data_IF_933754244130
#
_entry.id   IF_933754244130
#
_cell.length_a   1.000
_cell.length_b   1.000
_cell.length_c   1.000
_cell.angle_alpha   90.00
_cell.angle_beta   90.00
_cell.angle_gamma   90.00
#
_symmetry.space_group_name_H-M   'P 1'
#
loop_
_entity.id
_entity.type
_entity.pdbx_description
1 polymer ?
#
# COMPACT_ATOMS: atom_id res chain seq x y z
N UNK A 1 17.17 -26.94 10.94
CA UNK A 1 18.81 -26.17 11.46
C UNK A 1 18.75 -25.59 13.05
N UNK A 2 19.13 -26.42 14.12
CA UNK A 2 18.74 -26.23 15.26
C UNK A 2 20.05 -24.77 16.17
N UNK A 3 19.40 -24.25 16.50
CA UNK A 3 19.84 -22.65 17.35
C UNK A 3 20.37 -23.19 18.35
N UNK A 4 21.22 -22.85 18.33
CA UNK A 4 22.07 -23.26 19.52
C UNK A 4 22.24 -22.07 20.55
N UNK A 5 21.54 -22.22 21.63
CA UNK A 5 21.39 -21.27 22.39
C UNK A 5 22.39 -21.20 23.16
N UNK A 6 23.17 -19.64 23.30
CA UNK A 6 24.82 -20.18 24.21
C UNK A 6 23.89 -19.37 26.08
N UNK A 7 24.77 -20.74 26.52
CA UNK A 7 24.09 -20.12 28.10
C UNK A 7 25.38 -18.66 28.94
N UNK A 8 24.32 -18.39 29.43
CA UNK A 8 24.96 -16.82 30.34
C UNK A 8 25.74 -17.41 31.50
N UNK A 9 26.83 -16.95 31.86
CA UNK A 9 27.52 -17.40 33.16
C UNK A 9 26.71 -16.56 34.03
N UNK A 10 26.97 -18.05 35.15
CA UNK A 10 26.03 -17.40 37.09
C UNK A 10 27.41 -17.36 37.55
N UNK A 11 27.89 -15.88 37.76
CA UNK A 11 28.58 -15.66 38.95
C UNK A 11 28.73 -13.76 39.36
N UNK A 12 28.08 -13.63 40.12
CA UNK A 12 28.60 -12.46 41.06
C UNK A 12 27.88 -12.69 42.23
N UNK A 13 27.06 -13.92 42.76
CA UNK A 13 26.56 -13.77 44.11
C UNK A 13 27.60 -14.80 45.19
N UNK A 14 28.61 -15.21 44.87
CA UNK A 14 29.28 -16.05 45.38
C UNK A 14 30.82 -15.00 46.09
N UNK A 15 31.59 -14.07 45.52
CA UNK A 15 32.21 -13.49 46.44
C UNK A 15 32.12 -12.21 47.13
N UNK A 16 30.43 -12.26 47.50
CA UNK A 16 30.43 -11.12 48.44
C UNK A 16 30.28 -12.04 50.00
N UNK A 17 29.93 -12.78 49.99
CA UNK A 17 29.60 -14.04 51.33
C UNK A 17 31.11 -14.74 52.47
N UNK A 18 31.82 -14.41 51.18
CA UNK A 18 33.43 -14.26 51.92
C UNK A 18 33.94 -13.51 52.96
N UNK A 19 33.78 -11.89 52.32
CA UNK A 19 34.94 -11.15 53.07
C UNK A 19 33.64 -10.80 54.42
N UNK A 20 32.41 -11.41 54.18
CA UNK A 20 31.88 -10.75 56.09
C UNK A 20 31.92 -11.87 57.11
N UNK A 21 32.23 -13.23 56.87
CA UNK A 21 32.70 -14.45 58.10
C UNK A 21 33.75 -14.02 58.33
N UNK A 22 34.94 -12.82 58.18
CA UNK A 22 36.13 -12.78 59.30
C UNK A 22 36.12 -11.85 60.03
N UNK A 23 34.81 -10.80 60.03
CA UNK A 23 34.76 -9.80 61.12
C UNK A 23 33.51 -10.50 62.32
N UNK A 24 33.21 -11.32 62.43
CA UNK A 24 32.19 -11.38 63.06
C UNK A 24 32.46 -12.40 64.22
N UNK A 25 33.78 -12.54 64.54
CA UNK A 25 34.74 -13.18 65.63
C UNK A 25 34.43 -12.59 67.22
N UNK A 26 33.68 -11.89 67.12
CA UNK A 26 33.09 -11.57 68.27
C UNK A 26 31.81 -10.86 68.58
N UNK A 27 31.00 -12.01 68.86
CA UNK A 27 29.73 -11.59 70.18
C UNK A 27 28.46 -12.70 69.87
N UNK A 28 28.39 -13.64 70.40
CA UNK A 28 27.56 -14.39 70.51
C UNK A 28 26.08 -14.36 70.85
N UNK A 29 25.46 -14.12 70.49
CA UNK A 29 24.38 -13.46 70.50
C UNK A 29 23.44 -13.03 69.34
N UNK A 30 23.92 -12.53 68.90
CA UNK A 30 23.10 -11.54 67.48
C UNK A 30 23.13 -12.43 66.51
N UNK A 31 23.50 -13.98 66.03
CA UNK A 31 23.83 -14.24 64.61
C UNK A 31 22.10 -15.03 64.47
N UNK A 32 21.01 -15.38 65.22
CA UNK A 32 19.77 -15.90 65.00
C UNK A 32 18.96 -15.12 63.88
N UNK A 33 19.11 -13.80 64.35
CA UNK A 33 18.01 -13.11 63.73
C UNK A 33 18.56 -12.11 62.16
N UNK A 34 19.92 -12.57 62.42
CA UNK A 34 20.54 -11.89 60.99
C UNK A 34 20.35 -12.94 60.06
N UNK A 35 20.79 -14.02 60.09
CA UNK A 35 19.95 -15.34 58.80
C UNK A 35 18.80 -15.47 58.22
N UNK A 36 17.76 -15.00 59.37
CA UNK A 36 16.80 -15.04 58.90
C UNK A 36 15.99 -14.15 57.70
N UNK A 37 16.68 -12.67 58.26
CA UNK A 37 16.46 -11.49 56.48
C UNK A 37 17.19 -11.74 55.43
N UNK A 38 18.90 -11.97 55.81
CA UNK A 38 19.32 -12.55 54.85
C UNK A 38 18.78 -13.60 53.57
N UNK A 39 17.98 -14.68 53.92
CA UNK A 39 17.57 -15.41 53.25
C UNK A 39 16.56 -14.70 52.03
N UNK A 40 15.53 -13.24 52.97
CA UNK A 40 14.40 -13.18 51.92
C UNK A 40 14.90 -11.95 51.03
N UNK A 41 16.07 -11.59 51.30
CA UNK A 41 16.70 -10.75 49.84
C UNK A 41 17.30 -11.36 48.65
N UNK A 42 17.49 -12.99 48.91
CA UNK A 42 18.11 -13.66 47.60
C UNK A 42 16.39 -14.36 46.70
N UNK A 43 15.57 -13.50 47.16
CA UNK A 43 14.54 -14.29 46.82
C UNK A 43 13.92 -13.72 45.67
N UNK A 44 14.13 -12.03 45.27
CA UNK A 44 13.20 -11.32 44.97
C UNK A 44 13.55 -10.93 43.23
N UNK A 45 14.84 -11.51 43.23
CA UNK A 45 15.47 -11.67 41.69
C UNK A 45 15.26 -12.69 40.77
N UNK A 46 14.36 -13.26 40.74
CA UNK A 46 13.62 -14.39 39.85
C UNK A 46 12.07 -13.83 39.60
N UNK A 47 11.69 -13.30 39.80
CA UNK A 47 10.43 -12.86 40.08
C UNK A 47 9.81 -12.69 37.98
N UNK A 48 10.88 -11.93 37.26
CA UNK A 48 10.25 -12.12 35.52
C UNK A 48 10.93 -13.63 34.79
N UNK A 49 12.16 -14.03 35.00
CA UNK A 49 12.16 -15.36 34.64
C UNK A 49 11.52 -16.47 34.78
N UNK A 50 10.93 -16.53 36.40
CA UNK A 50 9.93 -17.15 36.68
C UNK A 50 8.60 -17.44 36.08
N UNK A 51 7.99 -16.03 35.49
CA UNK A 51 7.24 -15.88 35.04
C UNK A 51 6.63 -16.48 33.54
N UNK A 52 7.53 -16.08 32.59
CA UNK A 52 8.75 -16.50 31.36
C UNK A 52 8.48 -18.10 31.68
N UNK A 53 9.38 -18.91 32.34
CA UNK A 53 9.07 -20.20 32.06
C UNK A 53 7.65 -20.81 32.83
N UNK A 54 6.96 -20.39 34.01
CA UNK A 54 5.53 -20.65 33.66
C UNK A 54 4.55 -20.09 32.24
N UNK A 55 4.84 -19.32 31.53
CA UNK A 55 4.05 -19.05 30.62
C UNK A 55 4.66 -19.80 29.11
N UNK A 56 5.87 -20.39 29.49
CA UNK A 56 6.27 -21.16 28.39
C UNK A 56 6.07 -22.90 28.72
N UNK A 57 5.77 -23.03 29.90
CA UNK A 57 5.30 -24.31 30.48
C UNK A 57 3.74 -24.51 29.67
N UNK A 58 2.53 -23.51 30.23
CA UNK A 58 1.57 -22.90 29.66
C UNK A 58 0.95 -23.18 28.33
N UNK A 59 1.90 -22.71 27.46
CA UNK A 59 2.32 -22.50 26.01
C UNK A 59 2.40 -23.67 25.33
N UNK A 60 3.12 -24.40 26.32
CA UNK A 60 4.32 -26.08 26.02
C UNK A 60 2.28 -27.16 25.88
N UNK A 61 1.48 -26.77 26.69
CA UNK A 61 0.58 -27.65 27.20
C UNK A 61 -0.65 -27.31 26.06
N UNK A 62 -0.87 -26.15 25.26
CA UNK A 62 -1.65 -25.55 24.41
C UNK A 62 -2.50 -24.61 25.36
N UNK A 63 -2.24 -24.23 26.40
CA UNK A 63 -3.23 -23.48 27.46
C UNK A 63 -2.73 -21.81 26.78
N UNK A 64 -3.03 -21.01 25.87
CA UNK A 64 -2.49 -19.93 25.60
C UNK A 64 -3.11 -19.40 26.55
N UNK A 65 -4.48 -19.17 27.20
CA UNK A 65 -5.11 -18.00 28.19
C UNK A 65 -4.44 -17.92 29.33
N UNK A 66 -3.92 -19.08 29.86
CA UNK A 66 -2.34 -18.87 30.75
C UNK A 66 -0.96 -18.91 29.99
N UNK A 67 -0.72 -18.74 29.53
CA UNK A 67 0.35 -18.58 29.07
C UNK A 67 0.78 -17.12 29.21
N UNK A 68 -0.53 -16.13 27.98
CA UNK A 68 -0.88 -14.64 28.03
C UNK A 68 -0.37 -14.22 29.69
N UNK A 69 -1.03 -14.55 30.16
CA UNK A 69 -1.46 -14.18 32.01
C UNK A 69 0.18 -14.00 32.23
N UNK A 70 0.58 -15.11 32.29
CA UNK A 70 2.14 -15.04 32.76
C UNK A 70 3.04 -13.97 32.34
N UNK A 71 3.23 -14.25 30.98
CA UNK A 71 3.81 -13.38 29.90
C UNK A 71 3.36 -11.57 30.45
N UNK A 72 2.42 -11.50 30.44
CA UNK A 72 1.79 -10.08 30.55
C UNK A 72 2.48 -10.02 32.46
N UNK A 73 2.49 -10.50 32.70
CA UNK A 73 3.28 -10.53 34.61
C UNK A 73 4.70 -10.33 34.27
N UNK A 74 5.24 -11.13 33.51
CA UNK A 74 6.61 -10.86 33.60
C UNK A 74 6.89 -9.13 32.83
N UNK A 75 6.01 -9.23 31.50
CA UNK A 75 6.32 -7.54 30.95
C UNK A 75 6.13 -6.36 32.47
N UNK A 76 4.70 -6.94 32.98
CA UNK A 76 4.51 -5.74 34.27
C UNK A 76 5.70 -5.60 35.17
N UNK A 77 6.36 -6.57 35.51
CA UNK A 77 7.47 -7.04 36.44
C UNK A 77 9.13 -6.56 35.66
N UNK A 78 8.81 -7.06 34.44
CA UNK A 78 10.63 -6.88 34.04
C UNK A 78 10.87 -5.02 33.45
N UNK A 79 9.62 -4.59 33.55
CA UNK A 79 9.15 -3.66 33.12
C UNK A 79 8.53 -3.29 31.54
N UNK A 80 8.46 -2.09 31.46
CA UNK A 80 7.36 -1.87 30.06
C UNK A 80 8.54 -2.16 28.62
N UNK A 81 9.59 -2.10 28.82
CA UNK A 81 10.18 -2.02 27.93
C UNK A 81 11.30 -3.95 27.53
N UNK A 82 10.76 -4.59 28.05
CA UNK A 82 11.40 -6.00 27.90
C UNK A 82 10.75 -6.51 26.87
N UNK A 83 11.64 -6.05 25.73
CA UNK A 83 11.50 -6.77 24.64
C UNK A 83 11.17 -8.72 23.88
N UNK A 84 11.88 -9.21 24.92
CA UNK A 84 11.65 -10.83 24.95
C UNK A 84 10.53 -10.99 25.60
N UNK A 85 10.15 -10.69 26.74
CA UNK A 85 8.52 -10.85 27.11
C UNK A 85 7.24 -10.03 26.07
N UNK A 86 7.66 -8.80 25.79
CA UNK A 86 7.08 -8.41 25.08
C UNK A 86 6.73 -9.34 23.57
N UNK A 87 7.50 -9.81 22.91
CA UNK A 87 7.86 -10.99 21.90
C UNK A 87 6.59 -12.35 22.16
N UNK A 88 7.45 -12.45 23.28
CA UNK A 88 6.14 -13.88 24.02
C UNK A 88 4.47 -13.59 24.03
N UNK A 89 4.41 -12.33 24.63
CA UNK A 89 3.04 -12.07 24.39
C UNK A 89 2.05 -11.87 23.03
N UNK A 90 3.24 -10.97 21.95
CA UNK A 90 2.82 -10.88 20.95
C UNK A 90 2.48 -12.27 20.16
N UNK A 91 3.43 -12.95 20.37
CA UNK A 91 3.18 -14.28 19.66
C UNK A 91 2.56 -15.23 20.23
N UNK A 92 1.73 -15.61 21.24
CA UNK A 92 0.80 -16.02 22.07
C UNK A 92 -0.86 -15.25 21.59
N UNK A 93 -0.76 -14.04 21.08
CA UNK A 93 -1.80 -13.56 20.43
C UNK A 93 -1.86 -13.99 19.13
N UNK A 94 -0.73 -13.98 18.07
CA UNK A 94 -0.66 -13.90 17.39
C UNK A 94 -1.33 -15.75 17.04
N UNK A 95 -0.92 -16.76 17.68
CA UNK A 95 -1.22 -18.39 18.12
C UNK A 95 -3.05 -18.01 18.10
N UNK A 96 -3.33 -17.09 18.94
CA UNK A 96 -4.92 -16.47 19.02
C UNK A 96 -5.71 -15.81 18.07
N UNK A 97 -4.89 -15.59 16.95
CA UNK A 97 -5.56 -15.30 16.25
C UNK A 97 -6.03 -13.95 15.98
N UNK A 98 -5.37 -13.16 17.53
CA UNK A 98 -5.67 -11.69 17.60
C UNK A 98 -4.89 -10.82 17.05
N UNK A 99 -4.83 -10.43 15.86
CA UNK A 99 -4.13 -9.58 14.48
C UNK A 99 -3.75 -8.27 15.10
N UNK A 100 -4.54 -7.68 15.69
CA UNK A 100 -4.46 -6.41 16.09
C UNK A 100 -3.60 -5.52 17.25
N UNK A 101 -3.79 -7.40 18.32
CA UNK A 101 -3.31 -6.97 19.77
C UNK A 101 -1.83 -7.83 19.46
N UNK A 102 -1.61 -8.80 18.69
CA UNK A 102 -0.39 -8.99 18.43
C UNK A 102 0.77 -7.81 17.48
N UNK A 103 0.31 -7.05 16.93
CA UNK A 103 0.86 -6.57 16.36
C UNK A 103 1.37 -4.85 17.20
N UNK A 104 0.43 -4.88 17.90
CA UNK A 104 0.93 -3.77 19.06
C UNK A 104 1.60 -4.25 19.94
N UNK A 105 2.06 -5.39 20.04
CA UNK A 105 3.15 -5.81 21.39
C UNK A 105 4.31 -5.85 20.78
N UNK A 106 4.24 -6.75 18.94
CA UNK A 106 4.92 -6.61 18.03
C UNK A 106 5.62 -5.14 17.97
N UNK A 107 5.31 -4.17 17.37
CA UNK A 107 5.66 -3.21 17.61
C UNK A 107 6.55 -2.22 18.31
N UNK A 108 5.75 -2.83 20.06
CA UNK A 108 6.77 -2.12 20.83
C UNK A 108 8.04 -3.35 21.25
N UNK A 109 8.05 -3.87 20.54
CA UNK A 109 9.06 -5.47 20.74
C UNK A 109 10.43 -4.87 20.11
N UNK A 110 9.80 -4.81 18.80
CA UNK A 110 11.12 -4.12 17.43
C UNK A 110 11.54 -2.70 17.84
N UNK A 111 10.84 -1.77 18.47
CA UNK A 111 10.97 -0.33 18.79
C UNK A 111 12.47 -0.68 19.99
N UNK A 112 12.16 -1.42 20.51
CA UNK A 112 12.75 -1.96 22.21
C UNK A 112 14.24 -2.68 21.00
N UNK A 113 13.98 -3.71 20.38
CA UNK A 113 15.02 -4.34 19.76
C UNK A 113 14.77 -5.01 18.52
N UNK A 114 15.30 -4.28 17.42
CA UNK A 114 15.04 -4.79 15.84
C UNK A 114 15.25 -6.11 15.74
N UNK A 115 15.91 -6.83 16.60
CA UNK A 115 16.23 -8.07 15.88
C UNK A 115 15.16 -8.86 15.82
N UNK A 116 13.81 -8.63 16.97
CA UNK A 116 12.80 -8.85 16.60
C UNK A 116 11.68 -9.48 15.73
N UNK A 117 12.43 -8.26 14.91
CA UNK A 117 11.09 -7.86 13.64
C UNK A 117 11.27 -9.28 12.86
N UNK A 118 12.28 -10.24 12.83
CA UNK A 118 12.07 -11.67 11.57
C UNK A 118 10.72 -11.96 12.23
N UNK A 119 10.83 -12.48 13.41
CA UNK A 119 9.88 -12.95 14.14
C UNK A 119 8.47 -12.73 13.55
N UNK A 120 8.33 -10.94 14.20
CA UNK A 120 7.12 -10.21 13.94
C UNK A 120 6.39 -10.54 12.16
N UNK A 121 7.51 -10.60 11.39
CA UNK A 121 6.73 -10.57 10.01
C UNK A 121 6.34 -11.91 9.54
N UNK A 122 6.91 -12.98 10.27
CA UNK A 122 6.75 -14.12 9.80
C UNK A 122 5.70 -14.58 10.41
N UNK A 123 4.76 -14.37 11.71
CA UNK A 123 3.39 -14.15 12.28
C UNK A 123 2.64 -13.45 11.68
N UNK A 124 3.05 -12.13 11.46
CA UNK A 124 2.08 -10.98 10.43
C UNK A 124 1.82 -11.99 9.09
N UNK A 125 2.37 -12.64 8.42
CA UNK A 125 2.52 -13.31 6.83
C UNK A 125 1.70 -14.18 7.20
N UNK A 126 2.13 -15.01 8.25
CA UNK A 126 0.79 -16.70 8.71
C UNK A 126 -0.33 -15.74 9.08
N UNK A 127 -0.61 -15.21 10.10
CA UNK A 127 -1.94 -14.41 10.53
C UNK A 127 -2.51 -13.70 8.87
N UNK A 128 -2.11 -13.17 7.82
CA UNK A 128 -2.47 -12.34 6.79
C UNK A 128 -3.30 -14.00 5.73
N UNK A 129 -2.15 -14.84 5.62
CA UNK A 129 -2.47 -15.92 5.25
C UNK A 129 -3.73 -16.69 5.59
N UNK A 130 -3.93 -16.97 6.68
CA UNK A 130 -4.64 -17.65 7.51
C UNK A 130 -6.31 -16.29 7.36
N UNK A 131 -5.86 -15.16 7.15
CA UNK A 131 -7.19 -14.23 7.02
C UNK A 131 -7.54 -14.25 5.40
N UNK A 132 -6.94 -13.88 4.91
CA UNK A 132 -7.07 -14.45 3.38
C UNK A 132 -7.89 -16.01 2.76
N UNK A 133 -7.03 -16.95 3.30
CA UNK A 133 -8.09 -18.37 3.33
C UNK A 133 -9.75 -18.41 4.14
N UNK A 134 -9.50 -17.06 4.93
CA UNK A 134 -11.14 -17.32 5.25
C UNK A 134 -11.92 -16.21 4.64
N UNK A 135 -11.77 -15.11 3.77
CA UNK A 135 -12.43 -14.64 2.74
C UNK A 135 -11.88 -13.07 3.87
N UNK A 136 -11.62 -12.87 4.93
CA UNK A 136 -10.86 -12.04 6.10
C UNK A 136 -10.45 -10.71 5.34
N UNK A 137 -10.63 -9.50 4.49
CA UNK A 137 -10.36 -9.22 3.56
C UNK A 137 -9.79 -7.69 4.99
N UNK A 138 -9.84 -7.34 6.00
CA UNK A 138 -9.64 -6.77 7.07
C UNK A 138 -8.68 -7.13 7.36
N UNK A 139 -8.77 -8.49 8.39
CA UNK A 139 -7.42 -9.28 9.09
C UNK A 139 -6.63 -9.62 7.97
N UNK A 140 -6.80 -9.16 7.17
CA UNK A 140 -5.52 -9.75 5.95
C UNK A 140 -4.75 -8.13 5.77
N UNK A 141 -5.39 -7.17 5.12
CA UNK A 141 -4.78 -6.05 5.24
C UNK A 141 -3.88 -5.50 6.72
N UNK A 142 -4.76 -5.47 7.70
CA UNK A 142 -4.15 -5.75 9.12
C UNK A 142 -2.94 -6.06 9.26
N UNK A 143 -2.99 -7.61 9.27
CA UNK A 143 -1.71 -8.20 9.18
C UNK A 143 -0.71 -7.59 8.05
N UNK A 144 -0.78 -7.34 6.99
CA UNK A 144 0.25 -7.09 6.06
C UNK A 144 0.55 -5.56 6.29
N UNK A 145 -0.42 -4.69 6.66
CA UNK A 145 0.34 -3.09 7.07
C UNK A 145 1.22 -3.20 8.21
N UNK A 146 0.89 -4.57 9.53
CA UNK A 146 1.90 -4.85 10.58
C UNK A 146 3.03 -5.23 9.85
N UNK A 147 3.36 -6.24 9.30
CA UNK A 147 4.32 -7.01 8.79
C UNK A 147 5.19 -5.89 7.62
N UNK A 148 4.67 -5.14 6.47
CA UNK A 148 5.15 -4.16 6.12
C UNK A 148 5.80 -2.94 7.03
N UNK A 149 5.12 -2.60 8.25
CA UNK A 149 5.96 -1.17 9.56
C UNK A 149 7.08 -2.03 9.74
N UNK A 150 7.24 -3.28 10.02
CA UNK A 150 8.09 -3.97 11.32
C UNK A 150 9.75 -4.60 9.59
N UNK A 151 9.14 -4.71 8.52
CA UNK A 151 9.85 -4.39 7.22
C UNK A 151 9.05 -3.72 5.97
N UNK A 152 9.57 -3.21 6.00
CA UNK A 152 9.54 -2.17 4.09
C UNK A 152 10.28 -3.18 3.20
N UNK A 153 9.08 -3.46 2.22
CA UNK A 153 9.13 -3.74 0.91
C UNK A 153 9.10 -5.49 1.14
N UNK A 154 8.12 -5.89 1.75
CA UNK A 154 7.91 -7.80 1.99
C UNK A 154 7.01 -7.53 0.89
N UNK A 155 7.72 -8.29 -0.32
CA UNK A 155 6.44 -8.62 -1.52
C UNK A 155 5.96 -10.20 -1.27
N UNK A 156 4.44 -9.71 -1.10
CA UNK A 156 3.74 -11.48 -1.26
C UNK A 156 3.16 -11.51 -2.19
N UNK A 157 3.67 -11.98 -3.41
CA UNK A 157 2.75 -12.29 -4.49
C UNK A 157 1.27 -13.01 -4.32
N UNK A 158 0.96 -13.79 -3.56
CA UNK A 158 0.22 -14.67 -3.40
C UNK A 158 -1.07 -14.22 -2.32
N UNK A 159 -0.49 -12.54 -2.31
CA UNK A 159 -1.84 -11.89 -1.63
C UNK A 159 -2.26 -10.70 -2.09
N UNK A 160 -1.58 -9.97 -2.86
CA UNK A 160 -1.27 -8.50 -3.80
C UNK A 160 -2.51 -8.41 -4.72
N UNK A 161 -3.22 -9.32 -5.22
CA UNK A 161 -4.52 -9.24 -5.41
C UNK A 161 -5.57 -9.06 -5.16
N UNK A 162 -5.81 -9.73 -3.29
CA UNK A 162 -6.71 -9.42 -2.62
C UNK A 162 -6.20 -8.18 -2.46
N UNK A 163 -5.12 -7.60 -1.46
CA UNK A 163 -5.06 -6.22 -1.41
C UNK A 163 -5.21 -5.41 -2.66
N UNK A 164 -4.95 -5.42 -3.26
CA UNK A 164 -5.14 -4.43 -4.38
C UNK A 164 -6.45 -4.11 -4.59
N UNK A 165 -7.43 -5.00 -4.29
CA UNK A 165 -8.73 -5.07 -4.29
C UNK A 165 -9.61 -4.73 -3.60
N UNK A 166 -8.90 -4.52 -2.10
CA UNK A 166 -9.65 -4.12 -1.16
C UNK A 166 -9.16 -2.53 -0.88
N UNK A 167 -7.97 -2.43 -1.29
CA UNK A 167 -7.70 -1.04 -1.65
C UNK A 167 -8.55 -0.07 -2.30
N UNK A 168 -8.57 -0.82 -3.63
CA UNK A 168 -9.50 -0.05 -4.89
C UNK A 168 -10.83 0.37 -3.90
N UNK A 169 -11.67 -1.01 -3.47
CA UNK A 169 -12.86 -1.13 -2.84
C UNK A 169 -12.99 0.30 -2.23
N UNK A 170 -11.95 0.12 -1.21
CA UNK A 170 -11.79 1.47 -0.32
C UNK A 170 -11.57 3.16 -0.27
N UNK A 171 -11.59 2.78 -2.29
CA UNK A 171 -11.45 4.45 -2.97
C UNK A 171 -9.62 4.53 -2.04
N UNK A 172 -8.52 3.90 -1.71
CA UNK A 172 -7.40 4.14 -1.84
C UNK A 172 -6.25 3.62 -2.93
N UNK A 173 -7.00 4.03 -3.97
CA UNK A 173 -6.67 3.66 -5.43
C UNK A 173 -4.97 4.01 -5.15
N UNK A 174 -4.49 4.95 -4.74
CA UNK A 174 -2.74 5.14 -4.88
C UNK A 174 -1.91 4.34 -4.35
N UNK A 175 -2.90 3.58 -3.14
CA UNK A 175 -2.14 2.33 -2.05
C UNK A 175 -2.16 0.83 -2.54
N UNK A 176 -3.58 1.17 -3.81
CA UNK A 176 -3.69 -0.11 -4.55
C UNK A 176 -2.66 -0.33 -5.64
N UNK A 177 -2.06 0.59 -6.51
CA UNK A 177 -1.41 0.31 -7.37
C UNK A 177 -0.06 -0.46 -7.38
N UNK A 178 0.95 -0.61 -6.52
CA UNK A 178 1.97 -1.52 -6.17
C UNK A 178 1.46 -2.84 -6.33
N UNK A 179 0.88 -3.04 -5.35
CA UNK A 179 0.15 -4.42 -5.29
C UNK A 179 -0.52 -5.16 -6.81
N UNK A 180 -1.58 -3.78 -7.46
CA UNK A 180 -1.96 -4.69 -8.96
C UNK A 180 -0.76 -4.62 -9.79
N UNK A 181 0.72 -4.02 -9.78
CA UNK A 181 1.81 -4.39 -10.81
C UNK A 181 2.42 -5.53 -10.65
N UNK A 182 1.72 -5.87 -8.73
CA UNK A 182 2.92 -7.15 -8.26
C UNK A 182 1.86 -8.08 -9.02
N UNK A 183 0.54 -7.86 -8.83
CA UNK A 183 0.26 -9.01 -9.57
C UNK A 183 0.02 -9.67 -10.76
N UNK A 184 -0.16 -8.49 -11.53
CA UNK A 184 0.18 -8.51 -13.24
C UNK A 184 1.77 -9.12 -13.51
N UNK A 185 2.88 -8.90 -12.36
CA UNK A 185 3.58 -9.33 -12.88
C UNK A 185 3.74 -10.83 -12.45
N UNK A 186 3.15 -11.72 -11.68
CA UNK A 186 2.95 -12.95 -11.23
C UNK A 186 2.02 -13.76 -12.04
N UNK A 187 1.01 -13.15 -12.83
CA UNK A 187 0.37 -13.67 -13.31
C UNK A 187 0.51 -14.44 -14.93
N UNK A 188 -0.19 -15.33 -14.61
CA UNK A 188 -0.31 -15.98 -16.18
C UNK A 188 -1.30 -15.28 -17.19
N UNK A 189 -1.15 -15.53 -18.68
CA UNK A 189 -2.04 -14.84 -19.57
C UNK A 189 -3.28 -15.23 -19.22
N UNK A 190 -4.14 -16.11 -18.82
CA UNK A 190 -5.64 -16.27 -18.92
C UNK A 190 -6.16 -15.26 -17.71
N UNK A 191 -5.79 -15.20 -16.44
CA UNK A 191 -6.70 -13.97 -15.70
C UNK A 191 -5.87 -12.98 -15.68
N UNK A 192 -5.10 -12.23 -17.17
CA UNK A 192 -4.66 -11.47 -16.72
C UNK A 192 -5.20 -10.08 -16.74
N UNK A 193 -6.42 -9.95 -18.06
CA UNK A 193 -8.10 -9.27 -18.64
C UNK A 193 -8.45 -8.13 -17.40
N UNK A 194 -9.03 -8.87 -16.19
CA UNK A 194 -9.55 -8.37 -15.50
C UNK A 194 -8.82 -7.25 -14.92
N UNK A 195 -7.58 -8.22 -14.37
CA UNK A 195 -6.87 -7.28 -13.05
C UNK A 195 -5.88 -6.30 -14.09
N UNK A 196 -5.38 -6.47 -15.18
CA UNK A 196 -5.36 -4.88 -16.34
C UNK A 196 -6.10 -3.99 -16.45
N UNK A 197 -7.33 -3.93 -16.71
CA UNK A 197 -8.52 -3.13 -16.83
C UNK A 197 -8.49 -2.83 -15.04
N UNK A 198 -8.79 -3.41 -14.11
CA UNK A 198 -8.85 -2.86 -12.90
C UNK A 198 -7.10 -2.25 -11.94
N UNK A 199 -6.53 -2.35 -12.72
CA UNK A 199 -5.22 -1.39 -12.61
C UNK A 199 -4.97 -0.15 -13.56
N UNK A 200 -5.66 -0.68 -14.85
CA UNK A 200 -5.90 0.72 -15.63
C UNK A 200 -6.94 1.63 -14.72
N UNK A 201 -8.13 0.67 -14.41
CA UNK A 201 -9.18 2.18 -13.29
C UNK A 201 -8.44 2.87 -12.32
N UNK A 202 -7.45 2.05 -11.49
CA UNK A 202 -6.80 2.90 -10.18
C UNK A 202 -6.18 4.04 -10.60
N UNK A 203 -5.52 3.78 -11.96
CA UNK A 203 -4.82 4.91 -12.74
C UNK A 203 -5.60 6.26 -13.08
N UNK A 204 -7.01 5.52 -13.58
CA UNK A 204 -7.57 6.48 -14.18
C UNK A 204 -7.96 7.45 -12.84
N UNK A 205 -8.77 6.76 -11.95
CA UNK A 205 -9.03 7.31 -10.79
C UNK A 205 -7.83 8.38 -9.46
N UNK A 206 -7.15 8.05 -9.67
CA UNK A 206 -5.85 9.02 -9.35
C UNK A 206 -5.35 10.12 -10.33
N UNK A 207 -5.95 9.86 -11.36
CA UNK A 207 -5.85 10.92 -12.30
C UNK A 207 -4.66 11.07 -13.46
N UNK A 208 -4.01 9.66 -13.54
CA UNK A 208 -2.30 9.25 -14.02
C UNK A 208 -3.38 9.16 -15.46
N UNK A 209 -3.92 9.53 -16.50
CA UNK A 209 -4.62 8.87 -17.70
C UNK A 209 -3.22 8.47 -18.47
N UNK A 210 -1.94 8.87 -18.22
CA UNK A 210 -0.84 8.21 -19.18
C UNK A 210 -0.40 6.85 -19.24
N UNK A 211 -0.50 6.32 -17.76
CA UNK A 211 -0.28 5.09 -17.55
C UNK A 211 -1.68 4.11 -17.11
N UNK A 212 -2.70 5.01 -16.53
CA UNK A 212 -4.36 4.36 -17.03
C UNK A 212 -4.56 3.84 -18.48
N UNK A 213 -3.96 4.79 -20.09
CA UNK A 213 -4.21 4.53 -21.43
C UNK A 213 -2.61 3.21 -21.33
N UNK A 214 -1.55 3.31 -20.77
CA UNK A 214 -1.13 2.38 -20.95
C UNK A 214 -1.63 0.70 -20.74
N UNK A 215 -2.56 0.68 -19.42
CA UNK A 215 -3.36 -0.75 -19.03
C UNK A 215 -4.85 -1.08 -20.14
N UNK A 216 -5.37 0.36 -20.07
CA UNK A 216 -6.78 0.07 -21.25
C UNK A 216 -6.24 -0.50 -22.68
N UNK A 217 -4.99 -0.17 -22.98
CA UNK A 217 -4.96 -0.50 -24.56
C UNK A 217 -4.34 -2.14 -24.46
N UNK A 218 -3.71 -2.52 -22.92
CA UNK A 218 -3.48 -3.80 -23.08
C UNK A 218 -4.61 -4.33 -22.91
N UNK A 219 -5.54 -4.12 -21.98
CA UNK A 219 -6.96 -4.62 -21.63
C UNK A 219 -7.47 -5.19 -22.99
N UNK A 220 -7.24 -3.49 -23.98
CA UNK A 220 -8.24 -3.75 -25.42
C UNK A 220 -7.61 -5.07 -26.26
N UNK A 221 -6.49 -4.90 -26.22
CA UNK A 221 -5.44 -6.20 -27.17
C UNK A 221 -6.19 -7.77 -26.43
N UNK A 222 -6.73 -7.78 -25.45
CA UNK A 222 -6.77 -8.89 -24.87
C UNK A 222 -7.92 -9.16 -25.05
N UNK A 223 -9.01 -8.07 -24.66
CA UNK A 223 -10.40 -9.05 -25.24
C UNK A 223 -10.95 -8.87 -26.59
N UNK A 224 -11.83 -9.78 -26.67
CA UNK A 224 -12.92 -9.32 -28.28
C UNK A 224 -13.17 -8.00 -28.40
N UNK A 225 -13.77 -8.03 -30.47
CA UNK A 225 -14.31 -6.88 -30.05
C UNK A 225 -15.29 -6.74 -29.63
N UNK A 226 -16.33 -7.02 -29.06
CA UNK A 226 -17.59 -7.17 -28.93
C UNK A 226 -17.79 -6.48 -27.12
N UNK A 227 -16.31 -6.71 -26.38
CA UNK A 227 -16.40 -6.36 -25.03
C UNK A 227 -15.50 -5.07 -25.06
N UNK A 228 -15.30 -4.22 -26.47
CA UNK A 228 -14.44 -3.18 -26.09
C UNK A 228 -15.21 -1.72 -25.69
N UNK A 229 -16.70 -1.69 -25.68
CA UNK A 229 -17.24 -0.34 -25.58
C UNK A 229 -17.05 0.10 -24.54
N UNK A 230 -16.63 -0.42 -23.27
CA UNK A 230 -16.47 0.01 -22.04
C UNK A 230 -14.90 0.55 -21.74
N UNK A 231 -13.89 -0.42 -22.49
CA UNK A 231 -12.65 0.15 -22.49
C UNK A 231 -12.10 1.60 -23.45
N UNK A 232 -13.28 1.54 -24.42
CA UNK A 232 -13.38 2.34 -25.38
C UNK A 232 -13.27 3.70 -25.09
N UNK A 233 -14.42 3.72 -24.34
CA UNK A 233 -14.91 5.06 -23.63
C UNK A 233 -13.90 4.92 -22.53
N UNK A 234 -13.17 4.19 -21.92
CA UNK A 234 -11.88 4.80 -21.00
C UNK A 234 -11.21 5.51 -21.59
N UNK A 235 -10.80 4.79 -22.69
CA UNK A 235 -9.20 5.08 -23.52
C UNK A 235 -9.83 6.85 -23.75
N UNK A 236 -10.66 6.93 -24.64
CA UNK A 236 -11.00 8.25 -25.06
C UNK A 236 -11.12 9.27 -24.02
N UNK A 237 -12.19 9.18 -22.96
CA UNK A 237 -12.13 10.08 -21.81
C UNK A 237 -10.92 10.19 -21.27
N UNK A 238 -9.65 9.15 -21.03
CA UNK A 238 -8.54 9.49 -20.76
C UNK A 238 -7.46 10.64 -21.55
N UNK A 239 -7.33 9.84 -23.09
CA UNK A 239 -6.78 10.87 -24.11
C UNK A 239 -7.25 12.41 -24.28
N UNK A 240 -8.50 12.36 -24.10
CA UNK A 240 -8.82 13.52 -24.11
C UNK A 240 -8.40 14.21 -23.17
N UNK A 241 -8.78 13.87 -21.39
CA UNK A 241 -7.96 14.87 -20.42
C UNK A 241 -6.30 14.86 -20.85
N UNK A 242 -5.83 13.69 -21.15
CA UNK A 242 -4.25 14.14 -21.35
C UNK A 242 -3.64 14.94 -22.54
N UNK A 243 -4.58 15.05 -23.13
CA UNK A 243 -4.76 15.88 -24.38
C UNK A 243 -4.39 17.43 -24.29
N UNK A 244 -5.37 17.59 -23.07
CA UNK A 244 -5.53 19.07 -22.47
C UNK A 244 -4.09 19.56 -21.77
N UNK A 245 -3.91 18.26 -20.66
CA UNK A 245 -2.72 18.36 -19.78
C UNK A 245 -1.56 18.79 -20.75
N UNK A 246 -1.26 18.11 -21.72
CA UNK A 246 -0.52 18.06 -22.65
C UNK A 246 -0.02 19.73 -23.23
N UNK A 247 -1.09 20.07 -23.96
CA UNK A 247 -1.68 21.46 -24.63
C UNK A 247 -1.16 22.39 -23.25
N UNK A 248 -1.70 22.05 -22.28
CA UNK A 248 -1.45 23.13 -21.39
C UNK A 248 0.10 23.77 -20.74
N UNK A 249 0.88 22.10 -21.07
CA UNK A 249 2.46 22.13 -20.90
C UNK A 249 3.13 22.67 -22.19
N UNK A 250 2.57 22.90 -23.28
CA UNK A 250 2.46 23.25 -24.54
C UNK A 250 3.46 22.20 -25.52
N UNK A 251 3.52 20.81 -25.25
CA UNK A 251 3.38 19.76 -25.94
C UNK A 251 2.18 19.06 -27.00
N UNK A 252 1.99 20.32 -28.18
CA UNK A 252 0.93 20.29 -28.68
C UNK A 252 0.88 19.04 -30.03
N UNK A 253 2.47 18.18 -30.42
CA UNK A 253 2.08 17.74 -31.07
C UNK A 253 1.98 16.34 -30.22
N UNK A 254 2.52 16.15 -28.99
CA UNK A 254 1.83 14.76 -28.12
C UNK A 254 -0.02 14.55 -28.06
N UNK A 255 0.11 15.90 -27.27
CA UNK A 255 -1.82 16.79 -27.71
C UNK A 255 -2.44 16.08 -28.55
N UNK A 256 -2.06 16.53 -29.91
CA UNK A 256 -2.95 16.06 -31.32
C UNK A 256 -2.54 14.74 -31.22
N UNK A 257 -1.91 14.06 -30.68
CA UNK A 257 -1.88 12.35 -31.12
C UNK A 257 -3.22 11.51 -29.85
N UNK A 258 -2.94 12.34 -28.72
CA UNK A 258 -4.13 11.74 -27.75
C UNK A 258 -5.48 12.64 -28.26
N UNK A 259 -5.69 13.40 -28.70
CA UNK A 259 -6.99 14.00 -29.27
C UNK A 259 -7.90 13.45 -30.28
N UNK A 260 -6.20 12.74 -31.39
CA UNK A 260 -6.80 12.10 -32.38
C UNK A 260 -7.18 10.58 -31.93
N UNK A 261 -6.99 9.66 -30.78
CA UNK A 261 -7.06 8.84 -30.41
C UNK A 261 -8.67 8.51 -30.26
N UNK A 262 -8.76 10.11 -29.35
CA UNK A 262 -10.67 10.08 -28.98
C UNK A 262 -11.59 10.18 -30.18
N UNK A 263 -11.01 10.84 -31.20
CA UNK A 263 -11.97 10.73 -32.06
C UNK A 263 -12.38 9.40 -33.19
N UNK A 264 -10.48 9.23 -33.28
CA UNK A 264 -10.52 7.67 -33.92
C UNK A 264 -11.41 6.45 -32.98
N UNK A 265 -11.80 6.63 -32.12
CA UNK A 265 -12.56 5.53 -31.08
C UNK A 265 -13.79 5.69 -31.43
N UNK A 266 -14.55 7.21 -31.56
CA UNK A 266 -15.78 7.72 -31.80
C UNK A 266 -16.21 8.09 -30.12
N UNK A 267 -15.48 7.64 -29.17
CA UNK A 267 -16.03 7.40 -27.46
C UNK A 267 -15.11 8.21 -26.90
N UNK A 268 -15.74 8.95 -25.73
CA UNK A 268 -17.08 9.09 -25.86
C UNK A 268 -18.02 9.83 -26.72
N UNK A 269 -19.01 9.30 -27.15
CA UNK A 269 -20.11 9.78 -27.89
C UNK A 269 -20.78 11.48 -27.47
N UNK A 270 -20.68 11.26 -26.33
CA UNK A 270 -20.88 12.71 -25.88
C UNK A 270 -20.23 13.58 -25.98
N UNK A 271 -18.55 13.43 -25.97
CA UNK A 271 -17.16 14.31 -26.13
C UNK A 271 -17.14 14.18 -27.41
N UNK A 272 -17.67 13.51 -28.33
CA UNK A 272 -16.93 14.04 -29.79
C UNK A 272 -16.82 15.61 -30.55
N UNK A 273 -18.10 16.16 -30.33
CA UNK A 273 -18.19 17.67 -30.13
C UNK A 273 -16.86 18.60 -29.65
N UNK A 274 -16.49 18.01 -28.58
CA UNK A 274 -15.60 19.37 -27.82
C UNK A 274 -14.03 18.10 -28.02
N UNK A 275 -13.82 17.11 -28.38
CA UNK A 275 -13.04 16.65 -29.33
C UNK A 275 -12.09 17.02 -30.33
N UNK A 276 -13.23 17.53 -31.49
CA UNK A 276 -13.01 17.94 -32.81
C UNK A 276 -12.56 19.79 -32.04
N UNK A 277 -13.63 20.44 -31.29
CA UNK A 277 -12.85 21.86 -31.26
C UNK A 277 -11.56 21.49 -30.47
N UNK A 278 -11.24 21.00 -29.45
CA UNK A 278 -9.65 20.80 -28.65
C UNK A 278 -8.75 20.48 -30.26
N UNK A 279 -9.05 19.52 -30.89
CA UNK A 279 -8.30 19.19 -31.86
C UNK A 279 -8.36 20.13 -33.03
N UNK A 280 -8.97 20.86 -33.01
CA UNK A 280 -8.21 21.89 -33.87
C UNK A 280 -8.44 23.21 -33.66
N UNK A 281 -8.08 23.75 -32.03
CA UNK A 281 -7.14 24.23 -31.21
C UNK A 281 -6.15 24.09 -31.15
N UNK A 282 -5.32 22.48 -30.77
CA UNK A 282 -4.20 22.27 -30.76
C UNK A 282 -3.66 22.27 -32.51
N UNK A 283 -4.43 22.34 -33.72
CA UNK A 283 -4.20 22.00 -34.75
C UNK A 283 -3.59 23.64 -35.61
N UNK A 284 -4.48 24.55 -34.83
CA UNK A 284 -4.69 26.18 -34.98
C UNK A 284 -2.60 26.46 -33.99
N UNK A 285 -2.61 25.89 -32.55
CA UNK A 285 -1.70 26.37 -32.00
C UNK A 285 -0.30 25.86 -32.91
N UNK A 286 -0.19 24.62 -33.53
CA UNK A 286 0.46 24.34 -34.61
C UNK A 286 1.19 24.72 -35.41
N UNK A 287 0.20 25.70 -35.80
CA UNK A 287 0.05 26.46 -37.29
C UNK A 287 -0.42 26.19 -38.85
N UNK A 288 -1.42 24.62 -38.08
CA UNK A 288 -2.04 23.79 -39.46
C UNK A 288 -3.47 24.67 -39.38
N UNK A 289 -3.21 25.54 -40.10
CA UNK A 289 -5.00 26.57 -40.33
C UNK A 289 -5.96 25.57 -40.79
N UNK A 290 -5.43 25.13 -41.50
CA UNK A 290 -6.14 24.52 -42.99
C UNK A 290 -6.63 22.99 -41.94
N UNK A 291 -6.52 22.23 -41.78
CA UNK A 291 -6.49 21.15 -40.68
C UNK A 291 -7.45 21.91 -39.51
N UNK A 292 -7.01 23.17 -39.17
CA UNK A 292 -7.97 23.21 -37.95
C UNK A 292 -9.00 23.63 -38.36
N UNK A 293 -9.39 24.44 -39.35
CA UNK A 293 -10.83 25.00 -40.21
C UNK A 293 -11.75 23.46 -40.49
N UNK A 294 -11.22 22.45 -41.01
CA UNK A 294 -11.09 21.13 -41.41
C UNK A 294 -12.42 20.52 -40.08
N UNK A 295 -11.33 20.67 -38.92
CA UNK A 295 -11.30 20.14 -37.34
C UNK A 295 -12.84 20.60 -37.01
N UNK A 296 -12.76 22.26 -36.90
CA UNK A 296 -14.24 23.07 -36.76
C UNK A 296 -15.34 22.59 -37.64
N UNK A 297 -15.06 22.24 -39.03
CA UNK A 297 -16.24 21.91 -39.56
C UNK A 297 -16.84 20.48 -39.10
N UNK A 298 -16.10 19.85 -39.13
CA UNK A 298 -16.48 18.30 -38.28
C UNK A 298 -17.54 18.51 -37.20
N UNK A 299 -17.01 19.35 -36.37
CA UNK A 299 -17.69 19.91 -34.77
C UNK A 299 -19.54 19.64 -35.46
N UNK A 300 -20.06 20.58 -36.68
CA UNK A 300 -21.08 20.63 -36.59
C UNK A 300 -22.12 19.49 -37.38
N UNK A 301 -20.85 18.46 -37.83
CA UNK A 301 -21.24 16.86 -38.33
C UNK A 301 -21.62 16.33 -37.22
N UNK A 302 -21.06 15.81 -36.59
CA UNK A 302 -21.20 15.16 -35.16
C UNK A 302 -22.10 15.49 -34.26
N UNK A 303 -22.36 16.81 -34.27
CA UNK A 303 -23.88 17.36 -33.61
C UNK A 303 -24.32 17.79 -34.65
N UNK A 304 -25.51 17.02 -35.22
CA UNK A 304 -26.81 17.56 -35.78
C UNK A 304 -27.63 17.86 -35.59
N UNK A 305 -27.73 17.89 -33.95
CA UNK A 305 -28.53 18.65 -32.87
C UNK A 305 -28.95 20.46 -33.31
N UNK A 306 -27.36 20.47 -33.47
CA UNK A 306 -26.76 21.97 -33.50
C UNK A 306 -27.14 22.94 -31.91
N UNK A 307 -27.67 21.74 -30.71
CA UNK A 307 -27.35 22.28 -29.41
C UNK A 307 -26.38 22.06 -28.60
N UNK A 308 -25.10 21.91 -28.80
CA UNK A 308 -23.78 21.81 -28.26
C UNK A 308 -23.46 23.13 -28.09
N UNK A 309 -22.75 23.92 -27.13
CA UNK A 309 -22.74 24.97 -27.48
C UNK A 309 -21.39 25.09 -28.26
N UNK A 310 -20.82 23.84 -28.58
CA UNK A 310 -19.43 23.82 -29.30
C UNK A 310 -19.73 23.91 -30.47
N UNK A 311 -20.83 23.67 -31.02
CA UNK A 311 -21.10 24.09 -32.67
C UNK A 311 -20.85 25.82 -32.87
N UNK A 312 -21.45 26.45 -31.59
CA UNK A 312 -21.34 28.11 -31.81
C UNK A 312 -19.82 28.09 -32.27
N UNK A 313 -19.14 28.02 -30.57
CA UNK A 313 -17.65 27.92 -30.73
C UNK A 313 -17.02 27.99 -31.83
N UNK A 314 -17.18 26.08 -32.44
CA UNK A 314 -16.05 26.05 -33.68
C UNK A 314 -16.76 26.97 -34.73
N UNK A 315 -17.82 27.45 -35.37
CA UNK A 315 -18.18 27.77 -36.21
C UNK A 315 -17.69 29.51 -35.78
N UNK A 316 -17.48 30.20 -34.82
CA UNK A 316 -16.72 31.34 -34.72
C UNK A 316 -15.40 31.42 -34.70
N UNK A 317 -14.91 30.35 -34.44
CA UNK A 317 -13.29 30.13 -34.41
C UNK A 317 -12.88 29.69 -35.85
N UNK A 318 -13.97 28.95 -36.72
CA UNK A 318 -13.95 28.87 -38.06
C UNK A 318 -13.52 30.16 -39.24
N UNK A 319 -14.79 31.21 -38.31
CA UNK A 319 -14.72 32.36 -39.14
C UNK A 319 -13.77 33.37 -38.91
N UNK A 320 -13.19 33.37 -38.22
CA UNK A 320 -11.68 33.81 -37.08
C UNK A 320 -10.51 33.63 -38.24
N UNK A 321 -10.22 31.72 -38.24
CA UNK A 321 -9.25 31.55 -38.91
C UNK A 321 -9.40 31.89 -40.64
N UNK A 322 -10.88 31.88 -41.30
CA UNK A 322 -10.78 32.09 -42.34
C UNK A 322 -10.83 33.55 -42.58
N UNK A 323 -11.19 34.65 -42.13
CA UNK A 323 -11.23 36.13 -42.61
C UNK A 323 -10.21 37.07 -42.35
N UNK A 324 -9.31 36.49 -40.65
CA UNK A 324 -8.18 37.30 -40.26
C UNK A 324 -7.13 36.88 -40.84
N UNK A 325 -7.05 35.47 -41.13
CA UNK A 325 -5.65 34.97 -41.66
C UNK A 325 -4.35 35.00 -40.60
N UNK A 326 -3.49 34.63 -41.41
CA UNK A 326 -2.13 34.85 -40.40
C UNK A 326 -1.59 36.45 -40.44
N UNK A 327 -2.32 37.24 -41.10
CA UNK A 327 -1.85 38.83 -41.00
C UNK A 327 -2.38 39.63 -39.98
N UNK A 328 -3.50 39.30 -38.68
CA UNK A 328 -3.52 40.06 -37.63
C UNK A 328 -2.30 39.29 -36.66
N UNK A 329 -1.78 40.25 -37.02
CA UNK A 329 -0.81 40.27 -35.33
C UNK A 329 -0.89 40.32 -34.20
N UNK A 330 -1.30 38.65 -33.88
CA UNK A 330 -1.16 38.63 -32.02
C UNK A 330 -0.11 37.44 -31.99
N UNK A 331 0.76 38.18 -30.88
CA UNK A 331 1.68 37.23 -30.19
C UNK A 331 1.50 35.97 -30.16
N UNK A 332 1.10 35.09 -31.08
CA UNK A 332 1.14 33.64 -31.03
C UNK A 332 1.90 33.32 -32.56
N UNK A 333 2.95 31.95 -31.83
CA UNK A 333 3.13 30.98 -33.46
C UNK A 333 2.29 30.28 -34.13
N UNK A 334 1.03 30.21 -33.51
CA UNK A 334 -0.50 29.88 -34.43
C UNK A 334 -0.69 30.35 -35.72
N UNK A 335 -1.98 29.68 -35.93
CA UNK A 335 -2.91 30.25 -36.86
C UNK A 335 -3.52 31.74 -36.56
#
# INVERSE_FOLDING_TARGET
MSTIIKPYPPARCLLYITSMIDRARTKRLAGLAITSVLLSACFDDGGDESSILRGDEAAARGDMDAALAEYRLAVRRGGSDDAPALTRVAHTYAQMGRIDEAGEFYGRAVEEDPDFADQAVSDMVRLARAARDRDDLFGLTSAMEAAMSFRPGITMQDMALPLARHYFRSGEYAKALPYYQASIAAMQEDTLPDVVFEAGSAYDEVGDCRRALHYYEQYRRLISRYQRSEVDWKIGSCSQRLARDLRDEGEDEEAFFHIERTIELGEPRSDQASAYVEMAEILSDLGRCQDAMDAYDQVGRVDQTGTSPFVDLARWRYDQLRFQGPAGGGLGTGC
#
